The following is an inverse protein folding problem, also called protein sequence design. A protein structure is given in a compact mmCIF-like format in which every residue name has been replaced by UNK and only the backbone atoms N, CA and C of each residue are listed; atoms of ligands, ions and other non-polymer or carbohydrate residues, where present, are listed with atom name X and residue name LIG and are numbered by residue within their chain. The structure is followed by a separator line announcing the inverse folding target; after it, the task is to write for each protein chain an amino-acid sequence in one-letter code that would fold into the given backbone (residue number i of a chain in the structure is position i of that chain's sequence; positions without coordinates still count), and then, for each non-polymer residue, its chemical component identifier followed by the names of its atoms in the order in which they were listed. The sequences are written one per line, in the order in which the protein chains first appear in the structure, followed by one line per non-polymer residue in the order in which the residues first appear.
data_IF_265786932028
#
_entry.id   IF_265786932028
#
_cell.length_a   1.000
_cell.length_b   1.000
_cell.length_c   1.000
_cell.angle_alpha   90.00
_cell.angle_beta   90.00
_cell.angle_gamma   90.00
#
_symmetry.space_group_name_H-M   'P 1'
#
loop_
_entity.id
_entity.type
_entity.pdbx_description
1 polymer ?
#
# COMPACT_ATOMS: atom_id res chain seq x y z
N UNK A 1 3.47 4.36 -15.85
CA UNK A 1 4.80 4.40 -15.25
C UNK A 1 5.64 2.96 -15.08
N UNK A 2 5.18 2.48 -13.66
CA UNK A 2 5.64 1.44 -12.83
C UNK A 2 6.02 -0.18 -13.96
N UNK A 3 4.81 0.00 -14.52
CA UNK A 3 4.85 -0.93 -15.72
C UNK A 3 5.67 -0.88 -17.22
N UNK A 4 5.63 0.40 -17.37
CA UNK A 4 6.77 0.38 -18.00
C UNK A 4 8.20 0.22 -17.94
N UNK A 5 8.66 0.38 -16.48
CA UNK A 5 10.24 0.47 -16.01
C UNK A 5 10.27 -1.06 -15.34
N UNK A 6 8.93 -2.22 -15.49
CA UNK A 6 9.22 -3.45 -15.55
C UNK A 6 9.73 -3.82 -16.62
N UNK A 7 8.77 -3.49 -17.69
CA UNK A 7 9.21 -3.76 -18.78
C UNK A 7 10.80 -3.29 -19.82
N UNK A 8 11.29 -2.13 -18.79
CA UNK A 8 12.70 -1.54 -19.39
C UNK A 8 13.76 -2.97 -18.86
N UNK A 9 13.45 -3.47 -18.12
CA UNK A 9 14.15 -3.90 -16.93
C UNK A 9 13.89 -5.90 -17.58
N UNK A 10 13.60 -5.70 -18.25
CA UNK A 10 13.60 -6.93 -18.99
C UNK A 10 15.27 -8.08 -19.06
N UNK A 11 16.06 -7.46 -19.90
CA UNK A 11 17.23 -8.41 -20.02
C UNK A 11 17.97 -8.36 -18.36
N UNK A 12 17.49 -8.08 -17.17
CA UNK A 12 17.94 -8.40 -15.84
C UNK A 12 16.86 -9.64 -15.55
N UNK A 13 15.51 -9.33 -15.66
CA UNK A 13 14.83 -10.84 -15.83
C UNK A 13 14.69 -11.98 -16.10
N UNK A 14 15.48 -11.57 -17.33
CA UNK A 14 16.01 -12.45 -18.34
C UNK A 14 17.36 -13.45 -17.93
N UNK A 15 18.34 -12.82 -17.74
CA UNK A 15 19.67 -13.19 -17.23
C UNK A 15 19.36 -14.13 -16.24
N UNK A 16 19.68 -15.32 -16.40
CA UNK A 16 20.22 -16.13 -15.11
C UNK A 16 20.94 -16.51 -14.43
N UNK A 17 21.83 -16.23 -14.52
CA UNK A 17 23.19 -15.89 -13.27
C UNK A 17 22.63 -14.52 -12.20
N UNK A 18 21.59 -14.09 -12.25
CA UNK A 18 21.01 -13.24 -10.93
C UNK A 18 20.32 -14.31 -10.00
N UNK A 19 20.21 -14.24 -8.92
CA UNK A 19 19.74 -14.81 -8.18
C UNK A 19 18.17 -14.29 -7.86
N UNK A 20 17.16 -15.03 -7.40
CA UNK A 20 16.03 -14.58 -7.53
C UNK A 20 15.48 -13.90 -6.89
N UNK A 21 16.09 -13.94 -5.57
CA UNK A 21 15.95 -12.96 -4.73
C UNK A 21 16.59 -11.91 -4.89
N UNK A 22 17.72 -11.47 -5.67
CA UNK A 22 18.37 -10.11 -6.05
C UNK A 22 17.53 -9.58 -6.95
N UNK A 23 16.60 -10.35 -7.60
CA UNK A 23 15.46 -9.99 -8.81
C UNK A 23 14.61 -8.88 -7.77
N UNK A 24 13.86 -9.95 -6.80
CA UNK A 24 13.08 -9.36 -6.14
C UNK A 24 13.32 -7.89 -5.29
N UNK A 25 14.59 -8.11 -5.08
CA UNK A 25 15.18 -6.79 -4.25
C UNK A 25 15.17 -5.47 -5.46
N UNK A 26 15.52 -6.30 -6.51
CA UNK A 26 15.59 -5.17 -7.80
C UNK A 26 14.06 -4.54 -8.25
N UNK A 27 13.57 -5.47 -8.20
CA UNK A 27 12.19 -5.23 -8.65
C UNK A 27 11.69 -3.77 -7.18
N UNK A 28 11.59 -4.47 -6.01
CA UNK A 28 11.26 -3.50 -4.83
C UNK A 28 11.79 -2.15 -4.89
N UNK A 29 13.07 -1.86 -4.97
CA UNK A 29 13.64 -0.72 -4.92
C UNK A 29 13.29 -0.01 -6.38
N UNK A 30 13.21 -0.42 -7.29
CA UNK A 30 13.45 0.88 -8.29
C UNK A 30 11.53 0.26 -8.92
N UNK A 31 10.89 -0.91 -9.19
CA UNK A 31 9.63 -0.68 -9.70
C UNK A 31 8.49 -0.31 -8.41
N UNK A 32 8.71 -0.50 -7.62
CA UNK A 32 7.93 0.00 -6.02
C UNK A 32 7.92 1.28 -5.69
N UNK A 33 8.98 1.38 -5.71
CA UNK A 33 9.28 2.83 -5.69
C UNK A 33 9.00 4.25 -6.73
N UNK A 34 8.69 3.23 -7.81
CA UNK A 34 8.09 4.69 -9.06
C UNK A 34 6.56 4.28 -8.97
N UNK A 35 6.26 2.73 -8.55
CA UNK A 35 4.92 2.80 -7.84
C UNK A 35 3.99 3.57 -7.03
N UNK A 36 4.71 3.75 -6.09
CA UNK A 36 4.67 4.51 -4.59
C UNK A 36 4.52 5.78 -4.32
N UNK A 37 5.79 6.50 -5.10
CA UNK A 37 5.69 7.17 -5.34
C UNK A 37 4.31 8.43 -5.24
N UNK A 38 4.11 9.20 -4.13
CA UNK A 38 3.41 9.77 -3.72
C UNK A 38 1.83 9.58 -3.25
N UNK A 39 1.71 7.79 -3.08
CA UNK A 39 0.49 7.46 -2.83
C UNK A 39 0.24 7.56 -1.01
N UNK A 40 1.04 8.65 -0.60
CA UNK A 40 0.28 8.72 0.75
C UNK A 40 -0.42 9.65 0.58
N UNK A 41 -0.34 10.36 -0.74
CA UNK A 41 -1.62 11.32 -0.49
C UNK A 41 -2.96 11.26 -1.23
N UNK A 42 -3.07 9.89 -1.50
CA UNK A 42 -3.75 8.96 -2.64
C UNK A 42 -5.26 8.00 -1.63
N UNK A 43 -6.83 8.77 -1.92
CA UNK A 43 -7.74 8.34 -1.52
C UNK A 43 -7.52 7.43 -2.21
N UNK A 44 -7.44 5.71 -1.03
CA UNK A 44 -7.53 4.36 -1.69
C UNK A 44 -9.08 3.59 -1.72
N UNK A 45 -9.52 3.67 -2.42
CA UNK A 45 -11.10 2.70 -2.61
C UNK A 45 -10.70 1.36 -2.90
N UNK A 46 -11.60 0.65 -2.35
CA UNK A 46 -11.54 -1.21 -2.10
C UNK A 46 -11.15 -1.58 -4.09
N UNK A 47 -11.83 -0.96 -4.97
CA UNK A 47 -11.49 -0.94 -6.32
C UNK A 47 -9.78 -0.72 -6.57
N UNK A 48 -9.40 0.09 -6.01
CA UNK A 48 -7.83 0.67 -6.23
C UNK A 48 -7.23 -0.20 -5.42
N UNK A 49 -7.55 -0.89 -4.23
CA UNK A 49 -6.67 -1.59 -3.11
C UNK A 49 -6.73 -3.06 -3.88
N UNK A 50 -7.26 -3.68 -4.93
CA UNK A 50 -7.57 -4.56 -5.55
C UNK A 50 -6.70 -4.57 -6.83
N UNK A 51 -6.78 -3.44 -7.30
CA UNK A 51 -5.80 -3.25 -8.87
C UNK A 51 -4.17 -3.22 -8.17
N UNK A 52 -4.13 -2.51 -7.40
CA UNK A 52 -2.49 -2.61 -6.44
C UNK A 52 -2.19 -3.91 -6.58
N UNK A 53 -3.00 -5.38 -5.44
CA UNK A 53 -2.93 -6.22 -5.39
C UNK A 53 -2.49 -7.18 -6.77
N UNK A 54 -3.31 -6.96 -7.82
CA UNK A 54 -3.57 -7.39 -9.21
C UNK A 54 -1.96 -6.95 -9.95
N UNK A 55 -1.83 -5.71 -9.75
CA UNK A 55 -0.81 -5.21 -10.47
C UNK A 55 1.03 -5.42 -9.20
N UNK A 56 1.05 -6.14 -8.12
CA UNK A 56 1.98 -6.53 -7.58
C UNK A 56 2.11 -8.25 -7.91
N UNK A 57 0.60 -9.03 -7.99
CA UNK A 57 1.31 -10.05 -8.94
C UNK A 57 1.63 -10.10 -10.23
N UNK A 58 1.50 -9.09 -11.02
CA UNK A 58 1.94 -8.90 -12.51
C UNK A 58 3.13 -8.76 -12.34
N UNK A 59 3.70 -8.13 -11.58
CA UNK A 59 5.01 -7.82 -11.34
C UNK A 59 5.88 -9.22 -11.04
N UNK A 60 5.70 -10.06 -10.31
CA UNK A 60 5.69 -10.81 -9.59
C UNK A 60 5.79 -12.57 -10.84
N UNK A 61 4.68 -12.32 -11.53
CA UNK A 61 4.47 -13.25 -12.99
C UNK A 61 5.26 -12.54 -13.72
N UNK A 62 5.63 -11.04 -14.18
CA UNK A 62 6.71 -11.12 -14.79
C UNK A 62 7.87 -10.97 -14.98
N UNK A 63 9.07 -10.68 -13.44
CA UNK A 63 9.62 -11.49 -12.95
C UNK A 63 9.91 -13.15 -12.82
N UNK A 64 8.95 -14.06 -12.97
CA UNK A 64 9.28 -15.31 -12.86
C UNK A 64 9.28 -16.10 -14.59
N UNK A 65 8.46 -14.64 -15.44
CA UNK A 65 8.47 -14.98 -16.86
C UNK A 65 7.28 -16.11 -17.29
N UNK A 66 5.98 -16.02 -16.26
CA UNK A 66 4.80 -17.01 -16.21
C UNK A 66 4.60 -17.42 -17.90
N UNK A 67 3.99 -17.41 -18.53
CA UNK A 67 2.92 -17.44 -19.89
C UNK A 67 1.50 -17.42 -19.24
N UNK A 68 0.73 -16.99 -19.94
CA UNK A 68 -0.68 -16.97 -19.41
C UNK A 68 -1.12 -18.58 -19.55
N UNK A 69 -0.62 -18.99 -20.20
CA UNK A 69 -0.92 -20.86 -20.35
C UNK A 69 -0.53 -21.55 -19.47
N UNK A 70 -0.10 -21.16 -18.86
CA UNK A 70 0.75 -22.21 -17.32
C UNK A 70 -0.55 -22.38 -16.40
N UNK A 71 -1.48 -20.72 -16.49
CA UNK A 71 -2.70 -20.71 -15.64
C UNK A 71 -2.02 -21.20 -14.28
N UNK A 72 -0.93 -21.14 -13.57
CA UNK A 72 -0.53 -20.66 -12.39
C UNK A 72 -1.41 -19.96 -11.61
N UNK A 73 -1.68 -20.29 -10.21
CA UNK A 73 -2.79 -19.72 -9.06
C UNK A 73 -1.25 -18.58 -8.93
N UNK A 74 -2.49 -17.39 -8.08
CA UNK A 74 -1.56 -16.34 -7.17
C UNK A 74 -0.81 -17.02 -6.42
N UNK A 75 -1.15 -18.04 -5.19
CA UNK A 75 -0.89 -18.89 -4.31
C UNK A 75 0.90 -19.29 -4.81
N UNK A 76 0.63 -20.62 -5.46
CA UNK A 76 1.68 -21.15 -5.86
C UNK A 76 2.93 -20.32 -6.24
N UNK A 77 2.66 -18.67 -7.29
CA UNK A 77 3.67 -17.38 -7.45
C UNK A 77 4.14 -17.40 -6.30
N UNK A 78 3.29 -17.19 -4.79
CA UNK A 78 3.77 -16.53 -3.93
C UNK A 78 5.31 -17.80 -3.09
N UNK A 79 4.25 -19.01 -2.68
CA UNK A 79 5.37 -19.44 -2.64
C UNK A 79 6.56 -20.20 -3.39
N UNK A 80 6.31 -20.11 -4.64
CA UNK A 80 7.80 -19.95 -4.86
C UNK A 80 8.92 -18.80 -4.84
N UNK A 81 8.29 -17.75 -4.89
CA UNK A 81 8.78 -16.58 -4.50
C UNK A 81 9.56 -16.28 -2.62
N UNK A 82 8.93 -17.42 -1.90
CA UNK A 82 8.70 -16.93 -0.89
C UNK A 82 8.36 -15.90 -0.07
N UNK A 83 7.28 -15.36 -0.87
CA UNK A 83 7.10 -13.86 -0.53
C UNK A 83 5.23 -13.54 -0.32
N UNK A 84 5.32 -12.94 0.54
CA UNK A 84 3.86 -12.49 0.77
C UNK A 84 3.39 -11.27 -0.51
N UNK A 85 2.01 -10.63 -0.03
CA UNK A 85 1.84 -9.62 -0.78
C UNK A 85 1.78 -8.26 0.41
N UNK A 86 2.79 -7.61 -0.18
CA UNK A 86 3.13 -6.47 0.77
C UNK A 86 3.22 -5.22 -0.08
N UNK A 87 2.91 -4.84 -1.29
CA UNK A 87 2.74 -3.55 -1.79
C UNK A 87 1.79 -2.60 -0.83
N UNK A 88 0.65 -2.84 -0.91
CA UNK A 88 -0.56 -2.58 -0.36
C UNK A 88 -0.08 -2.38 1.18
N UNK A 89 0.11 -3.11 1.95
CA UNK A 89 0.44 -2.50 3.55
C UNK A 89 2.07 -1.66 3.40
N UNK A 90 2.59 -1.68 2.75
CA UNK A 90 3.46 -0.59 2.35
C UNK A 90 3.22 0.32 2.13
N UNK A 91 1.93 0.59 1.47
CA UNK A 91 1.37 1.80 1.07
C UNK A 91 0.82 2.25 2.44
N UNK A 92 0.09 1.45 2.92
CA UNK A 92 -0.61 1.83 4.15
C UNK A 92 -0.21 2.42 5.20
N UNK A 93 1.40 1.59 5.58
CA UNK A 93 2.46 2.03 6.66
C UNK A 93 2.98 3.30 6.31
N UNK A 94 3.50 3.92 4.91
CA UNK A 94 3.77 4.76 4.17
C UNK A 94 2.67 6.01 4.90
N UNK A 95 0.94 6.01 4.44
CA UNK A 95 0.18 6.78 4.31
C UNK A 95 -0.37 6.99 5.49
N UNK A 96 -0.22 6.01 6.98
CA UNK A 96 -0.37 6.54 8.51
C UNK A 96 0.78 6.52 8.70
N UNK A 97 1.97 6.47 8.52
CA UNK A 97 3.09 7.53 8.66
C UNK A 97 3.39 8.73 8.63
N UNK A 98 3.10 8.95 7.40
CA UNK A 98 2.84 10.46 6.95
C UNK A 98 1.54 11.05 7.89
N UNK A 99 0.40 10.65 7.96
CA UNK A 99 -0.85 11.24 8.68
C UNK A 99 0.07 11.73 9.91
N UNK A 100 0.48 10.65 10.88
CA UNK A 100 1.05 11.26 12.21
C UNK A 100 2.14 11.94 12.35
N UNK A 101 2.62 12.11 10.86
CA UNK A 101 3.94 13.34 10.75
C UNK A 101 3.25 14.45 10.64
N UNK A 102 1.94 14.71 9.88
CA UNK A 102 1.29 15.88 9.43
C UNK A 102 0.98 16.61 10.82
N UNK A 103 0.03 15.93 11.33
CA UNK A 103 -0.70 15.59 12.62
C UNK A 103 -0.19 16.62 13.79
N UNK A 104 1.33 16.26 13.87
CA UNK A 104 2.12 16.47 14.92
C UNK A 104 2.75 17.52 14.06
N UNK A 105 3.15 17.74 12.78
CA UNK A 105 3.84 18.61 12.41
C UNK A 105 2.70 20.49 12.91
N UNK A 106 3.57 21.22 13.05
CA UNK A 106 3.12 22.70 13.30
C UNK A 106 2.28 23.74 12.17
N UNK A 107 2.27 22.58 10.86
CA UNK A 107 1.96 23.16 9.77
C UNK A 107 0.01 22.28 9.58
N UNK A 108 -0.78 23.73 10.02
CA UNK A 108 -2.16 23.41 9.97
C UNK A 108 -3.00 23.17 9.03
N UNK A 109 -1.92 23.87 8.00
CA UNK A 109 -2.45 23.92 6.40
C UNK A 109 -3.13 21.97 6.35
N UNK A 110 -2.32 22.19 5.59
CA UNK A 110 -2.07 20.42 5.75
C UNK A 110 -2.83 19.41 6.36
N UNK A 111 -2.59 19.74 7.64
CA UNK A 111 -3.31 19.07 9.07
C UNK A 111 -4.63 19.24 8.76
N UNK A 112 -5.42 20.46 8.14
CA UNK A 112 -7.20 20.88 7.94
C UNK A 112 -7.31 19.79 6.55
N UNK A 113 -6.08 19.67 5.86
CA UNK A 113 -6.91 19.29 4.57
C UNK A 113 -7.26 17.62 4.38
N UNK A 114 -6.14 17.17 4.93
CA UNK A 114 -5.92 15.39 5.69
C UNK A 114 -7.06 15.01 6.52
N UNK A 115 -7.95 15.92 7.33
CA UNK A 115 -8.86 15.50 8.12
C UNK A 115 -9.89 15.96 7.43
N UNK A 116 -10.09 16.75 6.09
CA UNK A 116 -11.22 17.36 5.99
C UNK A 116 -12.38 17.75 6.50
N UNK A 117 -11.57 18.61 7.17
CA UNK A 117 -12.06 19.96 7.89
C UNK A 117 -12.04 21.17 7.35
N UNK A 118 -12.67 21.42 5.87
CA UNK A 118 -12.89 22.47 5.05
C UNK A 118 -14.87 22.66 5.34
N UNK A 119 -14.71 23.84 5.42
CA UNK A 119 -16.19 25.20 5.73
C UNK A 119 -16.78 24.36 4.38
N UNK A 120 -18.01 24.19 4.53
CA UNK A 120 -19.15 23.19 3.92
C UNK A 120 -19.73 22.22 4.69
N UNK A 121 -21.22 22.19 3.93
CA UNK A 121 -21.95 20.90 4.09
C UNK A 121 -21.73 19.95 2.81
N UNK A 122 -21.43 18.32 3.63
CA UNK A 122 -21.29 17.30 2.56
C UNK A 122 -22.88 17.32 2.02
N UNK A 123 -23.13 16.39 0.56
CA UNK A 123 -23.87 16.51 -0.02
C UNK A 123 -24.82 15.29 0.48
N UNK A 124 -26.28 15.72 0.70
CA UNK A 124 -26.99 14.84 1.17
C UNK A 124 -26.80 12.85 0.34
N UNK A 125 -26.71 11.91 0.72
CA UNK A 125 -26.86 10.80 0.49
C UNK A 125 -25.67 9.64 0.90
N UNK A 126 -25.05 9.17 0.35
CA UNK A 126 -23.72 8.17 0.60
C UNK A 126 -22.95 9.34 -0.17
N UNK A 127 -21.70 9.61 1.21
CA UNK A 127 -20.63 10.57 0.89
C UNK A 127 -19.04 9.85 0.04
N UNK A 128 -18.94 10.28 -0.58
CA UNK A 128 -17.07 9.90 -1.31
C UNK A 128 -16.60 9.58 -0.02
N UNK A 129 -16.26 8.22 -0.28
CA UNK A 129 -14.75 7.84 1.15
C UNK A 129 -13.36 8.99 0.56
N UNK A 130 -12.95 9.51 1.91
CA UNK A 130 -12.11 10.33 1.96
C UNK A 130 -10.72 10.30 2.35
N UNK A 131 -10.02 10.91 2.35
CA UNK A 131 -8.45 10.27 3.37
C UNK A 131 -8.58 10.03 4.46
N UNK A 132 -8.96 10.40 5.26
CA UNK A 132 -9.17 10.37 6.85
C UNK A 132 -10.38 9.10 6.68
N UNK A 133 -11.13 8.40 5.80
CA UNK A 133 -11.74 7.09 6.12
C UNK A 133 -11.26 6.38 5.95
N UNK A 134 -10.13 6.23 5.17
CA UNK A 134 -9.09 5.25 4.99
C UNK A 134 -8.46 5.05 6.16
N UNK A 135 -8.19 6.19 7.04
CA UNK A 135 -6.95 5.97 8.49
C UNK A 135 -8.29 4.76 9.64
N UNK A 136 -9.12 5.64 9.58
CA UNK A 136 -10.20 4.67 10.42
C UNK A 136 -10.21 3.56 10.11
N UNK A 137 -10.23 2.95 8.49
CA UNK A 137 -10.95 1.63 8.36
C UNK A 137 -9.31 1.02 8.26
N UNK A 138 -8.50 1.46 8.57
CA UNK A 138 -7.10 0.76 8.98
C UNK A 138 -6.94 0.48 10.19
N UNK A 139 -7.21 1.24 10.43
CA UNK A 139 -6.88 1.31 12.60
C UNK A 139 -7.93 0.80 13.24
N UNK A 140 -8.86 0.64 12.32
CA UNK A 140 -10.02 0.34 13.06
C UNK A 140 -10.81 1.33 14.22
N UNK A 141 -10.02 1.99 14.17
CA UNK A 141 -10.15 3.28 15.77
C UNK A 141 -11.22 4.55 15.30
N UNK A 142 -11.86 4.90 16.42
CA UNK A 142 -12.99 6.07 16.27
C UNK A 142 -12.00 7.46 15.96
N UNK A 143 -12.69 8.63 15.74
CA UNK A 143 -11.93 9.77 15.21
C UNK A 143 -11.04 10.49 16.64
N UNK A 144 -11.26 10.20 17.57
CA UNK A 144 -11.00 10.75 19.26
C UNK A 144 -9.40 10.11 19.22
N UNK A 145 -10.05 8.71 19.30
CA UNK A 145 -8.86 7.90 20.15
C UNK A 145 -7.88 8.21 18.61
N UNK A 146 -7.58 8.21 17.23
CA UNK A 146 -6.71 8.82 16.45
C UNK A 146 -6.04 9.89 17.12
N UNK A 147 -6.97 10.87 17.72
CA UNK A 147 -6.23 12.56 18.12
C UNK A 147 -5.38 11.66 19.29
N UNK A 148 -5.72 10.97 20.20
CA UNK A 148 -5.18 10.98 21.46
C UNK A 148 -3.74 10.08 21.27
N UNK A 149 -3.65 8.90 20.61
CA UNK A 149 -3.00 8.47 20.23
C UNK A 149 -1.88 9.21 19.15
N UNK A 150 -2.38 9.67 18.37
CA UNK A 150 -1.04 10.72 17.38
C UNK A 150 0.00 11.21 18.01
N UNK A 151 -0.33 11.88 19.53
CA UNK A 151 0.98 12.82 19.93
C UNK A 151 1.74 11.70 20.97
N UNK A 152 1.43 10.60 20.78
CA UNK A 152 2.30 9.75 21.08
C UNK A 152 3.16 8.74 20.05
N UNK A 153 4.42 9.37 19.98
CA UNK A 153 4.83 9.39 18.34
C UNK A 153 5.15 7.68 18.58
N UNK A 154 5.71 6.61 20.23
CA UNK A 154 5.82 5.68 19.81
C UNK A 154 4.53 4.59 19.88
N UNK A 155 3.37 5.45 20.65
CA UNK A 155 2.01 4.58 20.14
C UNK A 155 1.68 4.29 18.96
N UNK A 156 2.06 5.58 18.60
CA UNK A 156 1.43 5.78 17.16
C UNK A 156 2.49 4.50 15.91
N UNK A 157 3.51 4.85 16.25
CA UNK A 157 4.34 3.83 15.28
C UNK A 157 3.97 2.17 15.54
N UNK A 158 3.82 1.99 16.86
CA UNK A 158 2.93 0.50 17.09
C UNK A 158 2.16 -0.01 16.34
N UNK A 159 0.96 0.98 16.40
CA UNK A 159 -0.24 0.82 15.93
C UNK A 159 -0.39 1.34 14.54
N UNK A 160 0.46 1.78 13.76
CA UNK A 160 0.91 1.74 12.51
C UNK A 160 1.41 -0.06 11.84
N UNK A 161 2.14 -0.62 12.76
CA UNK A 161 2.40 -1.64 12.37
C UNK A 161 1.82 -2.73 13.32
N UNK A 162 0.98 -2.73 13.75
CA UNK A 162 -0.54 -3.79 14.06
C UNK A 162 -1.34 -3.46 13.02
N UNK A 163 -1.39 -2.41 12.48
CA UNK A 163 -2.72 -1.81 11.26
C UNK A 163 -1.96 -2.68 10.10
N UNK A 164 -0.90 -2.80 9.70
CA UNK A 164 -0.57 -3.24 9.06
C UNK A 164 -0.01 -4.63 8.63
N UNK A 165 0.13 -5.32 9.90
CA UNK A 165 0.06 -6.92 10.37
C UNK A 165 -1.24 -7.46 10.17
N UNK A 166 -2.67 -6.31 11.02
CA UNK A 166 -3.87 -7.13 10.63
C UNK A 166 -4.54 -7.27 9.34
N UNK A 167 -3.99 -6.57 8.57
CA UNK A 167 -4.09 -6.26 7.32
C UNK A 167 -3.65 -7.58 6.45
N UNK A 168 -2.56 -8.00 6.51
CA UNK A 168 -1.67 -9.74 5.75
C UNK A 168 -2.78 -10.49 6.82
N UNK A 169 -3.59 -10.81 7.58
CA UNK A 169 -3.87 -11.75 8.64
C UNK A 169 -5.62 -11.96 7.40
N UNK A 170 -6.13 -10.93 7.32
CA UNK A 170 -7.86 -10.79 6.10
C UNK A 170 -7.18 -11.19 4.77
N UNK A 171 -6.17 -10.88 4.51
CA UNK A 171 -6.14 -11.23 3.11
C UNK A 171 -5.85 -12.68 2.34
N UNK A 172 -5.50 -13.37 3.62
CA UNK A 172 -5.46 -15.27 3.04
C UNK A 172 -6.89 -15.84 3.42
N UNK A 173 -7.95 -15.09 3.72
CA UNK A 173 -9.64 -15.96 3.67
C UNK A 173 -10.17 -15.29 2.45
N UNK A 174 -9.74 -14.51 1.84
CA UNK A 174 -10.44 -14.41 0.10
C UNK A 174 -9.62 -15.23 -0.71
N UNK A 175 -9.69 -16.17 -1.25
CA UNK A 175 -9.05 -17.41 -2.31
C UNK A 175 -10.63 -17.61 -2.88
#
# INVERSE_FOLDING_TARGET
MAKKRMQDLVNIWKDKTITLQLKIKIMKTLVWTVMTYGAEGWTIKKKQEKKINSTEMWFYRRLLRISWRERRTDQNILEELNEERKLLNYIKKRKLTFFGHTCRSKCTLMKNILQGRMEGKRQRGRPRINYFDNIKSWTQMTTREIYDVILERDVWRQMVHEAVRAANVLGNDAG
#
